data_IF_836196608321
#
_entry.id   IF_836196608321
#
_cell.length_a   1.000
_cell.length_b   1.000
_cell.length_c   1.000
_cell.angle_alpha   90.00
_cell.angle_beta   90.00
_cell.angle_gamma   90.00
#
_symmetry.space_group_name_H-M   'P 1'
#
loop_
_entity.id
_entity.type
_entity.pdbx_description
1 polymer ?
#
# COMPACT_ATOMS: atom_id res chain seq x y z
N UNK A 1 -0.80 16.10 -16.89
CA UNK A 1 0.31 16.69 -17.57
C UNK A 1 -0.40 18.36 -17.80
N UNK A 2 0.73 19.17 -17.10
CA UNK A 2 0.09 20.69 -17.24
C UNK A 2 0.97 21.09 -18.08
N UNK A 3 -0.17 22.01 -19.38
CA UNK A 3 -0.06 22.68 -20.26
C UNK A 3 0.23 24.55 -19.90
N UNK A 4 0.74 24.74 -19.86
CA UNK A 4 0.32 26.38 -20.10
C UNK A 4 1.35 26.85 -20.92
N UNK A 5 -0.45 27.38 -22.08
CA UNK A 5 -0.27 27.70 -23.76
C UNK A 5 -0.67 29.22 -23.25
N UNK A 6 0.01 30.30 -24.10
CA UNK A 6 0.02 31.58 -24.31
C UNK A 6 -0.24 31.67 -25.85
N UNK A 7 -1.87 32.23 -25.39
CA UNK A 7 -2.45 32.77 -27.23
C UNK A 7 -3.54 33.96 -27.03
N UNK A 8 -3.12 34.12 -28.32
CA UNK A 8 -3.33 35.85 -28.22
C UNK A 8 -5.01 35.95 -29.25
N UNK A 9 -5.88 36.73 -28.94
CA UNK A 9 -7.05 36.91 -29.38
C UNK A 9 -6.91 38.40 -30.31
N UNK A 10 -7.15 38.50 -31.45
CA UNK A 10 -7.85 39.68 -32.23
C UNK A 10 -8.98 39.74 -32.35
N UNK A 11 -9.55 40.68 -32.50
CA UNK A 11 -10.83 41.01 -32.07
C UNK A 11 -11.50 40.75 -33.36
N UNK A 12 -11.43 39.54 -34.21
CA UNK A 12 -12.36 38.61 -35.13
C UNK A 12 -11.28 37.39 -35.30
N UNK A 13 -10.43 37.01 -34.61
CA UNK A 13 -10.11 35.97 -34.93
C UNK A 13 -10.04 35.48 -33.44
N UNK A 14 -10.68 34.64 -32.84
CA UNK A 14 -10.94 33.18 -32.16
C UNK A 14 -10.20 32.08 -32.97
N UNK A 15 -9.12 32.05 -32.54
CA UNK A 15 -8.09 31.06 -33.44
C UNK A 15 -8.60 29.77 -32.97
N UNK A 16 -9.39 29.48 -34.46
CA UNK A 16 -10.01 28.39 -34.18
C UNK A 16 -9.00 27.38 -35.21
N UNK A 17 -7.79 27.65 -35.43
CA UNK A 17 -7.09 26.93 -36.31
C UNK A 17 -6.32 25.38 -35.77
N UNK A 18 -6.51 24.64 -36.34
CA UNK A 18 -6.13 23.08 -36.45
C UNK A 18 -4.45 23.65 -37.46
N UNK A 19 -3.06 23.69 -36.45
CA UNK A 19 -2.07 24.54 -37.37
C UNK A 19 -0.97 22.59 -36.92
N UNK A 20 -0.82 22.78 -38.02
CA UNK A 20 -0.11 21.03 -38.44
C UNK A 20 -0.21 20.04 -36.76
N UNK A 21 -0.53 19.41 -37.34
CA UNK A 21 -0.51 17.78 -36.65
C UNK A 21 -1.58 17.70 -35.35
N UNK A 22 -2.25 18.13 -35.37
CA UNK A 22 -3.54 17.68 -34.34
C UNK A 22 -3.01 18.92 -32.32
N UNK A 23 -2.66 19.78 -33.09
CA UNK A 23 -2.93 21.57 -32.13
C UNK A 23 -4.40 21.90 -32.17
N UNK A 24 -4.75 21.97 -30.72
CA UNK A 24 -6.10 22.37 -30.21
C UNK A 24 -5.81 23.16 -29.94
N UNK A 25 -6.70 24.78 -30.45
CA UNK A 25 -6.04 26.00 -30.07
C UNK A 25 -6.95 26.24 -28.20
N UNK A 26 -5.99 27.47 -28.13
CA UNK A 26 -5.85 27.29 -26.26
C UNK A 26 -7.54 27.33 -25.85
N UNK A 27 -8.12 27.72 -26.74
CA UNK A 27 -9.79 27.40 -25.92
C UNK A 27 -10.22 26.09 -26.20
N UNK A 28 -10.27 25.69 -27.03
CA UNK A 28 -10.38 24.28 -27.37
C UNK A 28 -9.71 23.22 -26.82
N UNK A 29 -8.64 22.94 -26.19
CA UNK A 29 -7.79 22.55 -25.31
C UNK A 29 -8.24 23.01 -23.85
N UNK A 30 -8.44 23.78 -23.71
CA UNK A 30 -9.18 24.17 -22.25
C UNK A 30 -10.47 23.77 -22.15
N UNK A 31 -10.96 23.41 -22.71
CA UNK A 31 -12.81 22.89 -23.37
C UNK A 31 -12.74 21.39 -23.02
N UNK A 32 -12.07 20.72 -24.20
CA UNK A 32 -11.69 19.63 -23.97
C UNK A 32 -10.96 18.52 -22.77
N UNK A 33 -10.15 19.57 -22.16
CA UNK A 33 -9.58 19.36 -20.95
C UNK A 33 -10.74 19.28 -20.13
N UNK A 34 -11.24 19.95 -19.76
CA UNK A 34 -12.42 20.27 -19.01
C UNK A 34 -13.30 18.92 -18.58
N UNK A 35 -14.09 18.50 -20.31
CA UNK A 35 -14.42 17.36 -20.45
C UNK A 35 -13.82 16.29 -20.20
N UNK A 36 -12.94 15.98 -20.35
CA UNK A 36 -12.08 14.94 -19.46
C UNK A 36 -12.18 14.88 -18.46
N UNK A 37 -12.77 16.36 -17.35
CA UNK A 37 -12.07 16.19 -15.72
C UNK A 37 -11.06 16.57 -15.20
N UNK A 38 -10.45 17.36 -16.12
CA UNK A 38 -9.15 17.70 -16.09
C UNK A 38 -9.08 19.42 -15.47
N UNK A 39 -8.56 19.74 -14.21
CA UNK A 39 -8.57 20.82 -13.56
C UNK A 39 -7.71 22.24 -14.72
N UNK A 40 -8.24 22.49 -15.08
CA UNK A 40 -7.91 23.59 -16.00
C UNK A 40 -8.34 25.59 -15.83
N UNK A 41 -6.75 26.12 -15.82
CA UNK A 41 -7.39 27.41 -16.35
C UNK A 41 -7.27 28.41 -17.36
N UNK A 42 -8.14 28.98 -17.52
CA UNK A 42 -7.84 29.85 -19.19
C UNK A 42 -8.03 31.12 -18.68
N UNK A 43 -7.10 31.94 -18.89
CA UNK A 43 -7.15 33.32 -18.74
C UNK A 43 -6.76 34.12 -20.87
N UNK A 44 -7.90 34.92 -20.67
CA UNK A 44 -7.61 35.68 -22.04
C UNK A 44 -7.49 36.97 -21.61
N UNK A 45 -6.50 37.92 -22.16
CA UNK A 45 -6.06 39.16 -22.42
C UNK A 45 -6.60 39.47 -23.70
N UNK A 46 -7.66 40.31 -23.28
CA UNK A 46 -8.13 41.24 -25.13
C UNK A 46 -7.38 42.14 -25.30
N UNK A 47 -6.80 42.08 -27.04
CA UNK A 47 -6.24 43.02 -27.33
C UNK A 47 -4.62 42.94 -27.02
N UNK A 48 -3.74 42.17 -26.31
CA UNK A 48 -3.06 41.78 -26.40
C UNK A 48 -2.48 41.20 -27.10
N UNK A 49 -0.80 41.42 -28.08
CA UNK A 49 -0.28 40.72 -29.07
C UNK A 49 0.80 39.71 -28.18
N UNK A 50 1.43 38.78 -28.99
CA UNK A 50 1.92 37.78 -28.60
C UNK A 50 2.95 38.20 -27.12
N UNK A 51 3.51 39.35 -27.57
CA UNK A 51 4.69 39.73 -26.55
C UNK A 51 4.23 40.11 -25.74
N UNK A 52 3.06 41.31 -25.77
CA UNK A 52 2.19 41.90 -24.90
C UNK A 52 1.73 40.85 -23.34
N UNK A 53 1.60 39.70 -24.03
CA UNK A 53 1.10 38.44 -23.54
C UNK A 53 2.13 37.99 -22.69
N UNK A 54 3.06 38.17 -22.93
CA UNK A 54 4.55 37.34 -22.65
C UNK A 54 4.56 38.86 -20.91
N UNK A 55 4.55 39.86 -21.20
CA UNK A 55 4.63 40.95 -19.67
C UNK A 55 3.50 41.88 -19.78
N UNK A 56 2.53 40.87 -19.28
CA UNK A 56 1.30 41.04 -19.11
C UNK A 56 1.49 40.66 -17.76
N UNK A 57 1.81 41.25 -16.47
CA UNK A 57 1.52 41.07 -15.26
C UNK A 57 0.44 39.80 -14.72
N UNK A 58 -0.99 40.72 -15.03
CA UNK A 58 -2.38 39.94 -14.58
C UNK A 58 -1.91 38.24 -15.57
N UNK A 59 -1.68 38.41 -16.58
CA UNK A 59 -1.43 36.82 -16.73
C UNK A 59 -0.05 36.20 -16.34
N UNK A 60 0.53 36.51 -15.91
CA UNK A 60 2.24 35.90 -15.12
C UNK A 60 1.22 35.31 -13.93
N UNK A 61 0.91 36.25 -13.13
CA UNK A 61 0.33 36.20 -11.78
C UNK A 61 -1.10 35.56 -11.99
N UNK A 62 -1.83 35.15 -13.03
CA UNK A 62 -3.17 34.19 -12.81
C UNK A 62 -2.08 32.94 -12.93
N UNK A 63 -1.31 32.72 -14.18
CA UNK A 63 -0.26 31.64 -14.10
C UNK A 63 -0.12 30.74 -12.94
N UNK A 64 1.18 32.09 -12.65
CA UNK A 64 1.78 31.41 -11.42
C UNK A 64 1.02 31.26 -10.18
N UNK A 65 -0.27 31.92 -10.24
CA UNK A 65 -1.43 31.58 -9.01
C UNK A 65 -1.77 29.83 -9.35
N UNK A 66 -2.21 29.81 -10.58
CA UNK A 66 -2.85 28.50 -11.20
C UNK A 66 -1.45 27.32 -10.69
N UNK A 67 -0.26 27.64 -11.35
CA UNK A 67 0.42 26.67 -10.85
C UNK A 67 1.11 26.62 -9.19
N UNK A 68 0.86 27.51 -8.41
CA UNK A 68 1.16 27.17 -7.13
C UNK A 68 0.10 26.47 -6.53
N UNK A 69 -0.94 27.00 -6.63
CA UNK A 69 -2.01 25.69 -6.43
C UNK A 69 -2.03 24.24 -6.80
N UNK A 70 -1.68 23.84 -8.02
CA UNK A 70 -1.17 23.07 -8.43
C UNK A 70 -0.13 22.38 -8.88
N UNK A 71 1.07 22.74 -8.65
CA UNK A 71 2.23 22.46 -8.55
C UNK A 71 3.01 22.36 -7.34
N UNK A 72 2.48 23.22 -5.64
CA UNK A 72 2.51 22.90 -4.69
C UNK A 72 2.79 21.53 -4.30
N UNK A 73 4.01 20.79 -3.93
CA UNK A 73 3.83 19.45 -3.75
C UNK A 73 3.46 19.20 -2.24
N UNK A 74 2.39 18.62 -1.84
CA UNK A 74 1.62 18.16 -1.01
C UNK A 74 2.62 18.12 0.36
N UNK A 75 2.31 19.12 1.05
CA UNK A 75 3.31 18.74 2.16
C UNK A 75 2.87 17.27 3.50
N UNK A 76 1.95 16.65 3.01
CA UNK A 76 1.65 15.39 3.20
C UNK A 76 2.75 14.50 3.18
N UNK A 77 2.67 13.34 4.18
CA UNK A 77 3.20 12.05 3.98
C UNK A 77 2.26 10.85 4.18
N UNK A 78 1.45 10.15 3.21
CA UNK A 78 0.76 9.17 3.23
C UNK A 78 1.02 7.90 4.62
N UNK A 79 0.64 7.72 5.59
CA UNK A 79 1.30 6.64 6.10
C UNK A 79 0.07 5.36 6.01
N UNK A 80 1.09 4.03 6.19
CA UNK A 80 0.15 3.01 6.03
C UNK A 80 0.40 2.03 7.49
N UNK A 81 -0.11 1.99 7.99
CA UNK A 81 0.40 0.94 8.88
C UNK A 81 -0.25 -0.69 8.99
N UNK A 82 1.07 -1.68 8.64
CA UNK A 82 0.79 -3.05 8.22
C UNK A 82 1.29 -3.90 9.71
N UNK A 83 0.03 -4.46 10.20
CA UNK A 83 0.76 -5.42 11.14
C UNK A 83 -0.12 -6.55 11.39
N UNK A 84 0.47 -7.57 11.61
CA UNK A 84 0.31 -9.10 11.65
C UNK A 84 1.13 -9.69 12.74
N UNK A 85 1.29 -11.25 12.69
CA UNK A 85 2.13 -12.26 12.55
C UNK A 85 2.87 -12.26 11.01
N UNK A 86 3.48 -14.06 11.24
CA UNK A 86 4.69 -14.07 10.37
C UNK A 86 3.92 -13.91 8.86
N UNK A 87 2.89 -14.09 8.35
CA UNK A 87 2.49 -13.76 7.57
C UNK A 87 2.94 -12.20 6.74
N UNK A 88 2.27 -11.46 8.04
CA UNK A 88 2.62 -9.79 7.60
C UNK A 88 3.91 -9.70 7.19
N UNK A 89 5.16 -10.61 8.07
CA UNK A 89 6.56 -10.65 8.30
C UNK A 89 6.97 -10.47 6.87
N UNK A 90 6.58 -11.33 5.92
CA UNK A 90 6.60 -12.36 4.49
C UNK A 90 7.50 -13.36 4.30
N UNK A 91 7.06 -14.14 3.46
CA UNK A 91 7.86 -15.20 3.19
C UNK A 91 8.03 -15.91 2.18
N UNK A 92 7.28 -14.66 0.87
CA UNK A 92 7.39 -14.88 -0.63
C UNK A 92 8.91 -15.17 -1.19
N UNK A 93 9.05 -15.91 -1.88
CA UNK A 93 10.75 -16.32 -2.19
C UNK A 93 10.95 -16.15 -2.89
N UNK A 94 11.97 -14.77 -3.37
CA UNK A 94 12.06 -14.32 -4.61
C UNK A 94 12.84 -14.93 -5.60
N UNK A 95 14.02 -15.13 -4.85
CA UNK A 95 15.55 -15.64 -5.99
C UNK A 95 16.21 -16.71 -5.33
N UNK A 96 16.06 -17.54 -4.26
CA UNK A 96 16.78 -18.23 -4.25
C UNK A 96 17.07 -19.23 -4.83
N UNK A 97 18.26 -19.70 -5.26
CA UNK A 97 18.88 -20.52 -5.92
C UNK A 97 19.53 -21.81 -5.12
N UNK A 98 19.00 -22.38 -4.64
CA UNK A 98 19.40 -23.83 -3.97
C UNK A 98 19.11 -25.08 -4.75
N UNK A 99 19.94 -25.05 -5.12
CA UNK A 99 19.65 -27.19 -5.96
C UNK A 99 19.33 -28.14 -5.41
N UNK A 100 19.13 -27.89 -3.72
CA UNK A 100 18.65 -29.25 -3.06
C UNK A 100 16.91 -28.50 -2.67
N UNK A 101 16.65 -27.48 -2.26
CA UNK A 101 15.73 -26.63 -1.80
C UNK A 101 14.90 -26.15 -2.33
N UNK A 102 13.79 -25.53 -2.38
CA UNK A 102 12.88 -24.77 -3.20
C UNK A 102 12.20 -25.35 -4.50
N UNK A 103 12.16 -26.92 -4.00
CA UNK A 103 11.53 -27.53 -4.98
C UNK A 103 11.45 -26.37 -6.53
N UNK A 104 12.81 -26.95 -6.76
CA UNK A 104 13.57 -26.81 -8.29
C UNK A 104 13.12 -25.27 -8.74
N UNK A 105 12.65 -24.69 -7.89
CA UNK A 105 12.61 -22.67 -8.15
C UNK A 105 10.74 -22.72 -8.60
N UNK A 106 10.26 -23.84 -8.00
CA UNK A 106 8.84 -23.67 -8.20
C UNK A 106 8.28 -22.37 -7.25
N UNK A 107 7.24 -21.41 -8.02
CA UNK A 107 6.94 -20.91 -6.83
C UNK A 107 7.46 -19.51 -6.28
N UNK A 108 8.87 -19.24 -6.96
CA UNK A 108 9.87 -18.44 -6.73
C UNK A 108 9.24 -17.06 -7.84
N UNK A 109 9.53 -15.56 -7.31
CA UNK A 109 9.05 -14.63 -7.51
C UNK A 109 9.69 -14.30 -9.04
N UNK A 110 11.42 -14.96 -9.42
CA UNK A 110 12.01 -14.83 -10.73
C UNK A 110 11.32 -15.38 -11.63
N UNK A 111 10.96 -16.92 -11.25
CA UNK A 111 10.36 -18.23 -12.10
C UNK A 111 9.00 -17.50 -12.75
N UNK A 112 7.99 -16.83 -11.46
CA UNK A 112 6.86 -16.95 -11.67
C UNK A 112 6.71 -15.46 -12.91
N UNK A 113 7.38 -14.30 -12.83
CA UNK A 113 7.83 -13.46 -13.70
C UNK A 113 7.84 -13.76 -15.15
N UNK A 114 8.55 -15.20 -15.82
CA UNK A 114 8.98 -15.47 -16.84
C UNK A 114 7.66 -16.16 -17.05
N UNK A 115 7.03 -16.37 -16.99
CA UNK A 115 5.59 -17.52 -17.78
C UNK A 115 4.76 -16.22 -18.07
N UNK A 116 4.50 -16.21 -19.41
CA UNK A 116 3.82 -15.25 -20.41
C UNK A 116 2.39 -14.88 -19.74
N UNK A 117 1.74 -15.64 -18.92
CA UNK A 117 0.72 -15.35 -18.37
C UNK A 117 0.66 -14.41 -17.05
N UNK A 118 1.97 -14.38 -16.76
CA UNK A 118 1.70 -13.31 -15.71
C UNK A 118 2.78 -12.47 -16.23
N UNK A 119 3.86 -12.05 -17.06
CA UNK A 119 4.58 -11.56 -17.24
C UNK A 119 3.98 -9.73 -17.36
N UNK A 120 3.05 -9.71 -17.24
CA UNK A 120 2.73 -8.07 -17.65
C UNK A 120 2.23 -7.58 -16.22
N UNK A 121 1.90 -8.53 -14.77
CA UNK A 121 1.52 -8.47 -13.84
C UNK A 121 2.60 -7.53 -13.54
N UNK A 122 3.52 -8.02 -13.36
CA UNK A 122 5.08 -7.81 -12.86
C UNK A 122 5.75 -7.10 -13.23
N UNK A 123 5.46 -6.05 -14.42
CA UNK A 123 6.57 -5.47 -15.03
C UNK A 123 6.92 -4.16 -14.45
N UNK A 124 5.86 -3.33 -13.43
CA UNK A 124 6.23 -2.57 -12.50
C UNK A 124 7.33 -2.11 -11.41
N UNK A 125 7.45 -3.89 -11.42
CA UNK A 125 8.25 -4.25 -9.85
C UNK A 125 10.24 -4.64 -10.51
N UNK A 126 10.49 -4.41 -11.43
CA UNK A 126 11.76 -4.35 -11.71
C UNK A 126 12.22 -3.06 -13.30
N UNK A 127 12.99 -2.67 -13.25
CA UNK A 127 13.41 -1.97 -14.53
C UNK A 127 13.47 -2.48 -15.61
N UNK A 128 14.01 -1.48 -16.31
CA UNK A 128 14.71 -2.22 -18.22
C UNK A 128 15.60 -3.35 -18.27
N UNK A 129 16.67 -3.24 -17.34
CA UNK A 129 17.58 -4.49 -16.97
C UNK A 129 17.22 -5.54 -16.42
N UNK A 130 15.93 -5.90 -15.97
CA UNK A 130 15.57 -6.38 -15.12
C UNK A 130 16.49 -6.76 -13.77
N UNK A 131 16.73 -5.75 -13.37
CA UNK A 131 16.89 -4.95 -11.77
C UNK A 131 15.58 -5.08 -10.89
N UNK A 132 15.35 -5.23 -9.50
CA UNK A 132 14.46 -5.38 -8.86
C UNK A 132 13.98 -3.22 -8.37
N UNK A 133 13.28 -2.96 -9.12
CA UNK A 133 12.69 -1.18 -8.63
C UNK A 133 12.78 -1.14 -7.00
N UNK A 134 13.85 -0.04 -6.69
CA UNK A 134 13.62 0.87 -5.55
C UNK A 134 12.90 2.09 -5.59
N UNK A 135 11.39 2.13 -5.28
CA UNK A 135 10.85 3.25 -4.86
C UNK A 135 11.73 4.32 -4.49
N UNK A 136 11.27 5.63 -5.27
CA UNK A 136 11.56 7.03 -4.66
C UNK A 136 10.12 7.24 -4.01
N UNK A 137 9.71 7.33 -3.88
CA UNK A 137 8.29 8.08 -3.52
C UNK A 137 7.41 7.21 -2.43
N UNK A 138 7.84 6.12 -2.42
CA UNK A 138 7.10 4.96 -1.42
C UNK A 138 8.40 4.22 -0.38
N UNK A 139 8.20 4.42 0.62
CA UNK A 139 9.36 4.01 1.94
C UNK A 139 8.60 2.98 2.77
N UNK A 140 9.39 2.40 3.34
CA UNK A 140 9.12 1.46 4.55
C UNK A 140 9.84 1.60 5.53
N UNK A 141 9.45 1.28 6.76
CA UNK A 141 9.93 0.91 7.68
C UNK A 141 9.75 -0.06 8.47
N UNK A 142 10.25 -0.89 8.96
CA UNK A 142 10.54 -2.56 9.76
C UNK A 142 11.22 -2.55 10.85
N UNK A 143 11.19 -2.85 11.89
CA UNK A 143 12.01 -3.22 13.10
C UNK A 143 11.78 -5.05 13.33
N UNK A 144 12.72 -5.61 12.81
CA UNK A 144 12.90 -7.43 13.09
C UNK A 144 13.27 -7.35 14.23
N UNK A 145 13.53 -8.82 14.89
CA UNK A 145 14.16 -9.04 15.82
C UNK A 145 15.65 -8.68 15.69
N UNK A 146 16.20 -8.77 14.56
CA UNK A 146 17.70 -8.44 14.47
C UNK A 146 18.10 -6.91 14.27
N UNK A 147 17.69 -6.37 13.36
CA UNK A 147 17.85 -5.22 12.61
C UNK A 147 16.86 -4.35 12.18
N UNK A 148 16.84 -2.61 12.06
CA UNK A 148 16.34 -1.79 11.69
C UNK A 148 16.13 -2.01 10.03
N UNK A 149 14.95 -1.95 9.41
CA UNK A 149 14.95 -2.12 7.36
C UNK A 149 14.19 -0.75 7.60
N UNK A 150 15.09 0.40 6.61
CA UNK A 150 14.62 1.43 6.56
C UNK A 150 14.77 1.52 4.90
N UNK A 151 14.01 2.38 4.23
CA UNK A 151 14.48 3.08 2.69
C UNK A 151 13.05 2.90 1.71
N UNK A 152 13.82 3.21 0.79
CA UNK A 152 12.72 3.18 -0.95
C UNK A 152 11.92 1.55 -0.74
N UNK A 153 10.94 1.45 -0.52
CA UNK A 153 10.15 0.01 -0.82
C UNK A 153 10.77 -0.54 -2.07
N UNK A 154 11.09 -1.84 -1.65
CA UNK A 154 11.83 -2.88 -2.90
C UNK A 154 11.69 -4.21 -1.83
N UNK A 155 12.18 -5.20 -2.70
CA UNK A 155 11.76 -6.64 -2.13
C UNK A 155 13.28 -6.69 -0.17
N UNK A 156 13.00 -7.25 0.29
CA UNK A 156 13.82 -7.63 1.49
C UNK A 156 13.47 -7.07 2.59
N UNK A 157 12.04 -6.47 2.59
CA UNK A 157 11.35 -5.98 3.82
C UNK A 157 10.82 -6.60 4.64
N UNK A 158 11.22 -7.97 5.04
CA UNK A 158 10.78 -9.41 5.75
C UNK A 158 10.96 -9.73 6.88
N UNK A 159 11.25 -11.02 7.83
CA UNK A 159 11.39 -11.20 8.95
C UNK A 159 13.08 -11.44 8.91
N UNK A 160 13.06 -11.61 7.53
CA UNK A 160 14.47 -12.51 7.12
C UNK A 160 15.60 -11.66 6.57
N UNK A 161 17.18 -11.86 6.78
CA UNK A 161 17.83 -11.39 6.48
C UNK A 161 18.25 -11.25 4.89
N UNK A 162 18.94 -10.54 4.76
CA UNK A 162 19.00 -10.15 3.03
C UNK A 162 17.63 -9.81 2.32
N UNK A 163 17.72 -9.88 0.94
CA UNK A 163 16.50 -9.23 -0.30
C UNK A 163 16.43 -10.30 -0.74
N UNK A 164 15.99 -11.25 -0.08
CA UNK A 164 15.59 -12.94 -0.89
C UNK A 164 14.19 -12.86 -0.53
N UNK A 165 13.79 -12.02 -0.01
CA UNK A 165 12.30 -12.35 0.54
C UNK A 165 11.33 -11.00 0.38
N UNK A 166 9.55 -11.69 -0.12
CA UNK A 166 8.70 -10.21 -0.06
C UNK A 166 7.62 -10.70 1.01
N UNK A 167 6.67 -9.69 1.45
CA UNK A 167 5.67 -10.06 1.86
C UNK A 167 4.10 -9.17 1.52
N UNK A 168 3.73 -9.23 1.99
CA UNK A 168 2.45 -8.08 1.64
C UNK A 168 2.48 -6.62 1.27
N UNK A 169 3.49 -6.08 2.08
CA UNK A 169 3.60 -5.10 1.72
C UNK A 169 4.37 -4.40 0.76
N UNK A 170 5.16 -5.02 -0.42
CA UNK A 170 5.73 -5.07 -1.13
C UNK A 170 4.70 -4.65 -2.51
N UNK A 171 3.47 -5.15 -2.68
CA UNK A 171 2.45 -4.99 -3.61
C UNK A 171 1.80 -3.97 -3.30
N UNK A 172 1.35 -3.93 -1.87
CA UNK A 172 0.56 -3.37 -1.76
C UNK A 172 1.03 -2.03 -1.57
N UNK A 173 2.29 -1.56 -1.10
CA UNK A 173 2.98 -0.59 -1.23
C UNK A 173 3.04 0.38 -2.78
N UNK A 174 3.31 -0.59 -3.74
CA UNK A 174 3.28 -0.32 -5.07
C UNK A 174 2.16 0.18 -5.58
N UNK A 175 0.96 -0.60 -5.19
CA UNK A 175 -0.52 0.27 -5.46
C UNK A 175 -0.49 1.67 -4.70
N UNK A 176 -0.08 1.75 -3.37
CA UNK A 176 -0.42 2.67 -2.69
C UNK A 176 1.02 4.13 -3.53
N UNK A 177 1.93 4.24 -3.69
CA UNK A 177 2.73 4.99 -4.75
C UNK A 177 2.51 5.48 -5.68
N UNK A 178 1.37 4.47 -6.54
CA UNK A 178 0.85 4.40 -7.48
C UNK A 178 -0.39 5.48 -7.66
N UNK A 179 -0.94 5.68 -6.61
CA UNK A 179 -2.31 5.90 -6.08
C UNK A 179 -2.43 7.09 -5.82
N UNK A 180 -1.42 7.62 -5.48
CA UNK A 180 -1.14 8.80 -4.27
C UNK A 180 -0.25 9.62 -4.90
N UNK A 181 -0.23 11.12 -5.43
CA UNK A 181 1.13 11.52 -5.47
C UNK A 181 1.98 12.52 -4.30
N UNK A 182 1.36 12.15 -2.98
CA UNK A 182 2.10 12.27 -1.95
C UNK A 182 3.05 11.07 -1.86
N UNK A 183 4.48 11.05 -1.30
CA UNK A 183 5.12 10.11 -0.75
C UNK A 183 3.98 9.46 0.30
N UNK A 184 4.64 8.28 0.04
CA UNK A 184 3.84 6.86 1.20
C UNK A 184 4.77 6.31 1.80
N UNK A 185 4.29 6.58 3.43
CA UNK A 185 5.56 5.81 4.32
C UNK A 185 4.86 4.25 4.74
N UNK A 186 4.94 2.85 4.71
CA UNK A 186 4.62 1.96 5.42
C UNK A 186 5.31 1.70 6.40
N UNK A 187 4.68 1.65 7.76
CA UNK A 187 5.12 1.04 9.26
C UNK A 187 4.70 -0.38 8.95
N UNK A 188 5.59 -1.60 9.32
CA UNK A 188 5.46 -2.62 9.61
C UNK A 188 5.89 -3.35 10.55
N UNK A 189 4.91 -3.86 11.73
CA UNK A 189 5.01 -3.93 12.91
C UNK A 189 4.20 -5.47 12.86
N UNK A 190 5.22 -6.51 13.07
CA UNK A 190 4.79 -7.84 12.53
C UNK A 190 5.98 -8.89 13.50
N UNK A 191 5.46 -9.96 13.83
CA UNK A 191 5.85 -11.09 14.59
C UNK A 191 5.94 -12.01 14.77
N UNK A 192 6.45 -13.20 14.01
CA UNK A 192 5.93 -14.71 13.92
C UNK A 192 5.76 -15.18 15.22
N UNK A 193 4.55 -16.46 15.40
CA UNK A 193 4.08 -17.01 16.07
C UNK A 193 3.52 -16.38 17.54
N UNK A 194 2.83 -15.20 16.44
CA UNK A 194 2.26 -14.29 17.74
C UNK A 194 0.65 -14.56 17.93
N UNK A 195 -0.13 -14.45 18.85
CA UNK A 195 -1.60 -14.45 19.25
C UNK A 195 -2.60 -13.53 19.23
N UNK A 196 -3.77 -13.22 18.93
CA UNK A 196 -4.39 -12.59 19.54
C UNK A 196 -4.89 -12.47 20.67
N UNK A 197 -5.36 -13.70 21.08
CA UNK A 197 -5.74 -14.19 22.65
C UNK A 197 -4.62 -13.51 23.41
N UNK A 198 -3.47 -13.85 23.63
CA UNK A 198 -2.45 -13.54 24.32
C UNK A 198 -1.23 -12.16 24.13
N UNK A 199 -1.00 -12.09 22.96
CA UNK A 199 0.26 -11.51 22.61
C UNK A 199 0.09 -9.94 22.09
N UNK A 200 -1.47 -10.22 21.09
CA UNK A 200 -1.48 -8.97 20.89
C UNK A 200 -3.16 -8.54 21.46
N UNK A 201 -2.91 -9.05 22.71
CA UNK A 201 -4.38 -8.60 23.52
C UNK A 201 -4.95 -7.40 23.75
N UNK A 202 -5.72 -6.82 23.09
CA UNK A 202 -5.87 -5.30 23.55
C UNK A 202 -6.39 -5.09 24.88
N UNK A 203 -6.48 -4.06 25.37
CA UNK A 203 -6.81 -3.70 26.89
C UNK A 203 -8.20 -3.66 27.03
N UNK A 204 -8.89 -3.33 26.29
CA UNK A 204 -10.26 -3.29 26.02
C UNK A 204 -10.58 -4.58 26.04
N UNK A 205 -10.33 -5.93 25.81
CA UNK A 205 -10.75 -6.81 26.01
C UNK A 205 -10.47 -7.37 27.33
N UNK A 206 -10.06 -6.72 28.36
CA UNK A 206 -9.91 -7.61 29.71
C UNK A 206 -8.83 -8.21 30.17
N UNK A 207 -8.27 -8.18 31.00
CA UNK A 207 -7.41 -9.13 31.29
C UNK A 207 -5.94 -8.57 31.24
N UNK A 208 -4.70 -10.10 30.98
CA UNK A 208 -3.21 -8.82 31.17
C UNK A 208 -3.25 -8.26 29.33
N UNK A 209 -3.02 -7.21 29.41
CA UNK A 209 -2.56 -6.15 28.04
C UNK A 209 -1.69 -7.20 27.70
N UNK A 210 -1.77 -7.88 25.97
CA UNK A 210 -0.65 -8.37 25.48
C UNK A 210 1.05 -7.48 25.38
N UNK A 211 1.79 -8.12 25.55
CA UNK A 211 3.20 -7.45 25.31
C UNK A 211 3.30 -6.96 23.80
N UNK A 212 2.65 -7.32 22.65
CA UNK A 212 3.14 -7.12 20.92
C UNK A 212 1.98 -6.23 20.87
N UNK A 213 1.03 -5.81 21.74
CA UNK A 213 0.08 -4.88 21.36
C UNK A 213 0.54 -3.53 21.62
N UNK A 214 1.38 -3.70 23.32
CA UNK A 214 2.13 -2.67 23.40
C UNK A 214 3.32 -1.96 22.55
N UNK A 215 3.53 -3.40 22.21
CA UNK A 215 4.83 -3.11 21.45
C UNK A 215 4.96 -2.66 19.99
N UNK A 216 3.83 -3.27 19.46
CA UNK A 216 2.67 -2.73 18.41
C UNK A 216 2.79 -1.33 17.92
N UNK A 217 2.36 -0.56 19.07
CA UNK A 217 2.00 1.03 19.44
C UNK A 217 3.66 1.91 19.11
N UNK A 218 4.26 1.63 20.01
CA UNK A 218 5.36 1.71 20.59
C UNK A 218 6.04 2.06 19.07
N UNK A 219 6.54 1.02 18.78
CA UNK A 219 7.10 1.34 17.29
C UNK A 219 6.49 1.71 16.26
N UNK A 220 5.19 2.14 16.28
CA UNK A 220 4.31 3.20 15.40
C UNK A 220 5.04 4.63 15.50
N UNK A 221 4.75 4.96 17.13
CA UNK A 221 4.95 6.19 17.54
C UNK A 221 6.42 6.08 17.10
N UNK A 222 7.17 5.30 17.87
CA UNK A 222 8.69 6.05 17.56
C UNK A 222 9.19 5.92 15.48
N UNK A 223 7.98 5.49 14.59
CA UNK A 223 8.63 5.66 13.46
C UNK A 223 8.53 6.84 12.70
N UNK A 224 7.32 7.52 13.41
CA UNK A 224 6.70 8.97 13.32
C UNK A 224 7.94 10.24 14.13
N UNK A 225 8.63 9.71 15.28
CA UNK A 225 9.14 10.34 15.62
C UNK A 225 10.66 10.54 15.69
N UNK A 226 11.31 9.45 14.81
CA UNK A 226 12.28 9.59 14.12
C UNK A 226 12.20 9.28 12.61
N UNK A 227 11.23 10.17 11.86
CA UNK A 227 10.60 10.63 10.34
C UNK A 227 11.99 11.08 10.24
N UNK A 228 12.80 12.32 10.83
CA UNK A 228 13.37 13.15 10.42
C UNK A 228 14.50 12.54 10.43
N UNK A 229 15.31 11.69 11.50
CA UNK A 229 16.41 10.66 11.37
C UNK A 229 16.68 9.75 10.20
N UNK A 230 15.73 8.74 10.44
CA UNK A 230 15.56 7.66 9.41
C UNK A 230 15.07 8.14 8.00
N UNK A 231 14.41 9.18 7.80
CA UNK A 231 14.21 9.61 6.33
C UNK A 231 14.22 11.14 5.88
N UNK A 232 15.73 11.74 6.03
CA UNK A 232 15.87 13.06 6.38
C UNK A 232 14.83 14.19 5.13
N UNK A 233 15.07 13.13 4.11
CA UNK A 233 14.17 13.67 2.83
C UNK A 233 12.84 13.93 3.31
N UNK A 234 11.93 13.22 4.01
CA UNK A 234 10.64 13.33 4.70
C UNK A 234 10.37 14.11 5.59
N UNK A 235 11.57 14.59 6.15
CA UNK A 235 11.57 15.41 7.50
C UNK A 235 10.79 16.76 7.77
N UNK A 236 10.17 17.16 6.43
CA UNK A 236 8.94 18.39 6.67
C UNK A 236 7.59 18.33 6.42
N UNK A 237 7.30 16.34 5.60
CA UNK A 237 6.17 16.79 5.66
C UNK A 237 5.00 16.28 6.87
N UNK A 238 4.22 16.25 7.18
CA UNK A 238 3.13 16.23 8.20
C UNK A 238 2.52 14.60 7.53
N UNK A 239 2.91 13.44 8.69
CA UNK A 239 2.63 12.47 8.68
C UNK A 239 1.08 12.44 8.75
N UNK A 240 -0.11 11.89 7.63
CA UNK A 240 -1.21 11.60 7.87
C UNK A 240 -1.35 9.88 7.85
N UNK A 241 -1.96 9.47 8.79
CA UNK A 241 -2.95 7.79 8.59
C UNK A 241 -3.49 7.68 8.35
N UNK A 242 -3.33 6.84 6.76
CA UNK A 242 -4.12 6.74 5.83
C UNK A 242 -5.31 5.13 6.08
N UNK A 243 -4.43 4.46 6.87
CA UNK A 243 -5.21 3.00 7.29
C UNK A 243 -4.25 2.10 7.68
N UNK A 244 -4.81 1.27 8.27
CA UNK A 244 -4.51 -0.16 9.09
C UNK A 244 -4.61 -1.64 8.57
N UNK A 245 -4.00 -2.22 8.43
CA UNK A 245 -3.98 -3.58 7.55
C UNK A 245 -3.49 -4.53 8.62
N UNK A 246 -4.35 -5.39 8.77
CA UNK A 246 -4.24 -6.42 9.80
C UNK A 246 -4.28 -8.02 9.19
N UNK A 247 -3.25 -8.52 9.43
CA UNK A 247 -3.13 -10.03 8.65
C UNK A 247 -2.20 -11.04 9.56
N UNK A 248 -3.43 -11.52 10.60
CA UNK A 248 -2.53 -12.72 11.52
C UNK A 248 -4.16 -13.55 11.57
N UNK A 249 -3.73 -14.48 12.46
CA UNK A 249 -4.96 -15.53 12.61
C UNK A 249 -4.33 -16.80 12.77
N UNK A 250 -3.27 -17.52 12.81
CA UNK A 250 -2.69 -18.72 12.79
C UNK A 250 -2.59 -18.85 14.04
N UNK A 251 -1.91 -18.76 14.83
CA UNK A 251 -1.48 -18.83 16.25
C UNK A 251 -2.89 -19.39 17.06
N UNK A 252 -3.65 -18.34 17.02
CA UNK A 252 -5.23 -18.69 17.51
C UNK A 252 -6.03 -19.74 16.98
N UNK A 253 -5.84 -20.09 15.70
CA UNK A 253 -6.96 -21.76 15.77
C UNK A 253 -6.31 -22.94 16.83
N UNK A 254 -5.10 -23.01 17.01
CA UNK A 254 -4.59 -24.05 17.97
C UNK A 254 -5.44 -23.91 19.03
N UNK A 255 -5.90 -22.92 19.83
CA UNK A 255 -6.49 -23.17 21.39
C UNK A 255 -8.28 -22.47 20.91
N UNK A 256 -8.66 -23.36 22.11
CA UNK A 256 -10.11 -23.17 21.48
C UNK A 256 -10.89 -21.84 22.42
N UNK A 257 -10.36 -21.67 23.21
CA UNK A 257 -10.48 -20.28 24.25
C UNK A 257 -10.04 -18.97 22.82
N UNK A 258 -9.02 -19.27 22.54
CA UNK A 258 -8.23 -18.38 21.30
C UNK A 258 -9.42 -18.02 20.32
N UNK A 259 -9.47 -19.02 19.62
CA UNK A 259 -10.23 -19.46 18.56
C UNK A 259 -11.99 -18.76 18.82
N UNK A 260 -12.20 -18.81 19.82
CA UNK A 260 -13.34 -18.77 20.07
C UNK A 260 -14.03 -17.41 20.74
N UNK A 261 -12.93 -16.42 21.09
CA UNK A 261 -13.12 -15.08 21.32
C UNK A 261 -12.07 -14.50 20.34
N UNK A 262 -11.76 -14.72 18.86
CA UNK A 262 -10.87 -13.87 18.28
C UNK A 262 -11.81 -13.05 17.73
N UNK A 263 -13.67 -12.81 17.09
CA UNK A 263 -14.07 -12.15 16.77
C UNK A 263 -13.68 -10.84 17.86
N UNK A 264 -14.06 -11.16 18.76
CA UNK A 264 -14.29 -9.99 19.82
C UNK A 264 -12.73 -9.45 20.49
N UNK A 265 -11.65 -10.14 20.81
CA UNK A 265 -10.95 -9.65 20.72
C UNK A 265 -9.77 -8.92 19.45
N UNK A 266 -10.85 -9.46 18.34
CA UNK A 266 -10.47 -8.25 16.95
C UNK A 266 -10.77 -7.11 17.27
N UNK A 267 -12.39 -6.89 16.92
CA UNK A 267 -12.94 -6.13 17.35
C UNK A 267 -12.54 -4.99 18.06
N UNK A 268 -12.35 -5.45 19.45
CA UNK A 268 -11.66 -4.85 20.56
C UNK A 268 -9.83 -4.02 20.25
N UNK A 269 -9.38 -4.87 20.00
CA UNK A 269 -8.33 -4.50 19.15
C UNK A 269 -7.81 -3.14 18.07
N UNK A 270 -8.97 -3.64 17.06
CA UNK A 270 -9.11 -2.04 16.08
C UNK A 270 -10.07 -1.32 17.05
N UNK A 271 -11.03 -1.11 17.50
CA UNK A 271 -11.38 -0.02 18.17
C UNK A 271 -10.05 0.59 19.32
N UNK A 272 -9.45 -0.05 20.08
CA UNK A 272 -8.43 0.24 20.39
C UNK A 272 -7.46 1.09 19.75
N UNK A 273 -7.13 0.85 18.82
CA UNK A 273 -5.91 1.07 17.91
C UNK A 273 -6.24 2.47 17.21
N UNK A 274 -7.89 2.63 16.95
CA UNK A 274 -8.94 3.78 16.56
C UNK A 274 -8.53 4.87 17.17
N UNK A 275 -9.06 4.84 18.98
CA UNK A 275 -8.87 5.41 20.03
C UNK A 275 -6.91 5.81 19.94
N UNK A 276 -6.42 4.65 19.86
CA UNK A 276 -4.53 5.43 20.33
C UNK A 276 -4.19 6.40 19.40
N UNK A 277 -4.80 6.41 18.36
CA UNK A 277 -4.43 7.26 17.19
C UNK A 277 -5.68 8.46 16.78
N UNK A 278 -6.27 8.47 18.09
CA UNK A 278 -7.24 9.57 17.57
C UNK A 278 -8.39 9.58 16.60
N UNK A 279 -7.98 8.77 15.93
CA UNK A 279 -9.13 8.25 14.07
C UNK A 279 -9.98 7.12 14.61
N UNK A 280 -11.99 7.65 15.14
CA UNK A 280 -12.38 7.06 15.15
C UNK A 280 -13.00 6.41 13.47
N UNK A 281 -12.48 6.46 12.71
CA UNK A 281 -13.25 6.13 11.39
C UNK A 281 -11.83 6.11 10.41
N UNK A 282 -11.02 5.44 11.14
CA UNK A 282 -9.22 5.13 10.56
C UNK A 282 -9.85 3.72 9.52
N UNK A 283 -9.63 3.74 8.15
CA UNK A 283 -9.55 3.00 7.12
C UNK A 283 -8.96 1.51 7.87
N UNK A 284 -9.37 0.32 7.94
CA UNK A 284 -9.03 -0.77 8.51
C UNK A 284 -9.18 -2.23 7.03
N UNK A 285 -8.40 -2.94 7.01
CA UNK A 285 -8.24 -3.95 5.87
C UNK A 285 -7.89 -5.12 7.20
N UNK A 286 -8.85 -6.06 7.33
CA UNK A 286 -8.59 -7.18 7.81
C UNK A 286 -8.44 -8.38 6.65
N UNK A 287 -6.78 -8.96 6.75
CA UNK A 287 -6.60 -10.21 5.48
C UNK A 287 -7.59 -11.62 6.15
N UNK A 288 -7.97 -12.49 5.23
CA UNK A 288 -8.48 -13.53 5.65
C UNK A 288 -7.12 -14.79 6.09
N UNK A 289 -7.19 -15.71 6.88
CA UNK A 289 -6.40 -16.74 6.60
C UNK A 289 -6.42 -17.78 5.76
N UNK A 290 -6.40 -17.29 4.90
CA UNK A 290 -6.47 -18.19 3.62
C UNK A 290 -5.46 -18.87 3.37
N UNK A 291 -4.66 -19.65 3.65
CA UNK A 291 -3.66 -20.70 3.71
C UNK A 291 -4.38 -22.27 3.78
N UNK A 292 -4.18 -22.86 3.17
CA UNK A 292 -4.55 -24.73 2.94
C UNK A 292 -5.75 -24.24 1.65
N UNK A 293 -6.47 -22.69 1.49
CA UNK A 293 -6.77 -22.64 0.60
C UNK A 293 -8.31 -23.06 0.57
N UNK A 294 -9.07 -23.75 0.05
CA UNK A 294 -10.61 -24.34 0.23
C UNK A 294 -10.21 -26.22 0.86
N UNK A 295 -9.05 -26.49 1.36
CA UNK A 295 -8.62 -27.79 1.65
C UNK A 295 -8.74 -27.21 3.16
N UNK A 296 -8.66 -26.01 3.71
CA UNK A 296 -8.71 -25.57 5.33
C UNK A 296 -9.22 -26.34 6.43
N UNK A 297 -9.07 -26.90 7.43
CA UNK A 297 -9.59 -27.27 8.48
C UNK A 297 -10.52 -26.52 9.32
N UNK A 298 -11.65 -27.39 10.35
CA UNK A 298 -12.56 -26.57 10.99
C UNK A 298 -12.21 -25.41 11.76
N UNK A 299 -10.58 -25.54 12.65
CA UNK A 299 -10.16 -24.32 13.34
C UNK A 299 -9.80 -23.52 12.23
N UNK A 300 -9.09 -23.54 11.30
CA UNK A 300 -8.96 -22.34 10.50
C UNK A 300 -10.32 -21.68 9.82
N UNK A 301 -11.01 -22.38 9.53
CA UNK A 301 -12.74 -22.12 9.17
C UNK A 301 -12.90 -21.35 10.06
N UNK A 302 -13.06 -21.47 11.24
CA UNK A 302 -14.06 -21.08 12.53
C UNK A 302 -12.76 -19.33 12.43
N UNK A 303 -11.76 -19.41 12.43
CA UNK A 303 -10.66 -17.93 12.19
C UNK A 303 -11.34 -17.34 11.22
N UNK A 304 -11.44 -17.88 10.23
CA UNK A 304 -12.18 -16.90 8.41
C UNK A 304 -13.50 -16.29 8.73
N UNK A 305 -14.24 -17.21 9.45
CA UNK A 305 -15.81 -16.74 10.21
C UNK A 305 -15.48 -15.27 10.95
N UNK A 306 -14.48 -15.45 11.31
CA UNK A 306 -14.14 -15.22 12.86
C UNK A 306 -13.83 -13.59 12.34
N UNK A 307 -12.71 -13.45 11.77
CA UNK A 307 -12.20 -12.43 11.17
C UNK A 307 -13.44 -11.80 10.14
N UNK A 308 -14.13 -12.29 9.20
CA UNK A 308 -15.58 -11.39 8.32
C UNK A 308 -16.03 -11.42 9.06
N UNK A 309 -16.62 -11.40 10.12
CA UNK A 309 -17.90 -11.77 11.39
C UNK A 309 -17.63 -9.97 12.14
N UNK A 310 -15.95 -9.87 12.49
CA UNK A 310 -14.96 -8.58 13.08
C UNK A 310 -15.22 -7.47 12.31
N UNK A 311 -14.70 -7.75 11.16
CA UNK A 311 -14.99 -6.59 9.64
C UNK A 311 -16.51 -5.96 9.88
N UNK A 312 -17.96 -7.06 9.65
CA UNK A 312 -19.13 -6.77 9.78
C UNK A 312 -19.31 -6.13 10.94
N UNK A 313 -18.72 -6.62 11.98
CA UNK A 313 -18.97 -5.65 13.63
C UNK A 313 -18.41 -3.98 13.35
N UNK A 314 -17.11 -3.89 12.64
CA UNK A 314 -16.65 -2.67 13.00
C UNK A 314 -16.89 -1.43 11.57
N UNK A 315 -18.23 -2.35 11.31
CA UNK A 315 -18.86 -1.39 10.11
C UNK A 315 -18.00 -0.74 8.73
N UNK A 316 -18.55 0.29 8.07
CA UNK A 316 -18.32 0.60 6.74
C UNK A 316 -17.05 0.88 6.30
N UNK A 317 -16.18 1.55 7.47
CA UNK A 317 -14.36 1.72 7.67
C UNK A 317 -13.54 0.53 7.35
N UNK A 318 -14.14 -0.67 7.45
CA UNK A 318 -13.25 -1.84 7.74
C UNK A 318 -14.11 -2.78 7.00
N UNK A 319 -12.53 -3.37 6.06
CA UNK A 319 -12.60 -4.32 4.52
C UNK A 319 -12.43 -5.94 5.32
N UNK A 320 -12.91 -6.95 4.96
CA UNK A 320 -12.63 -8.05 4.65
C UNK A 320 -12.12 -8.91 3.41
N UNK A 321 -11.09 -9.24 3.63
CA UNK A 321 -10.32 -9.37 2.28
C UNK A 321 -10.11 -11.13 2.27
N UNK A 322 -10.89 -11.52 1.45
CA UNK A 322 -10.46 -12.83 1.03
C UNK A 322 -9.04 -13.28 0.40
N UNK A 323 -8.24 -14.36 0.56
CA UNK A 323 -7.14 -14.27 0.50
C UNK A 323 -7.10 -16.49 -0.10
N UNK A 324 -8.32 -16.80 0.21
CA UNK A 324 -7.99 -18.56 -0.16
C UNK A 324 -8.05 -18.66 -1.34
N UNK A 325 -8.15 -17.59 -2.49
CA UNK A 325 -7.82 -18.00 -4.04
C UNK A 325 -6.51 -17.68 -4.50
N UNK A 326 -5.53 -17.04 -3.39
CA UNK A 326 -4.60 -17.05 -3.79
C UNK A 326 -3.60 -18.10 -3.00
N UNK A 327 -3.76 -18.99 -2.80
CA UNK A 327 -3.52 -20.42 -1.68
C UNK A 327 -2.91 -21.30 -3.43
N UNK A 328 -1.49 -21.56 -3.05
CA UNK A 328 -0.99 -22.00 -4.44
C UNK A 328 -0.39 -23.49 -3.19
N UNK A 329 -0.74 -25.00 -4.59
CA UNK A 329 -0.59 -26.08 -3.83
C UNK A 329 0.92 -26.25 -3.61
N UNK A 330 1.65 -27.05 -2.35
CA UNK A 330 2.87 -27.36 -1.86
C UNK A 330 4.13 -27.88 -3.49
N UNK A 331 3.07 -28.62 -4.21
CA UNK A 331 4.07 -29.30 -5.40
C UNK A 331 4.41 -27.76 -6.56
N UNK A 332 4.01 -26.73 -6.36
CA UNK A 332 3.85 -25.44 -6.75
C UNK A 332 4.68 -24.74 -6.24
N UNK A 333 5.07 -24.87 -5.29
CA UNK A 333 5.63 -23.36 -4.20
C UNK A 333 6.84 -24.16 -3.98
N UNK A 334 8.10 -23.47 -3.25
CA UNK A 334 9.45 -23.17 -3.40
C UNK A 334 9.58 -24.69 -1.63
N UNK A 335 8.71 -23.57 -0.63
CA UNK A 335 8.92 -24.66 0.42
C UNK A 335 7.39 -25.43 1.24
N UNK A 336 7.69 -26.68 0.73
CA UNK A 336 6.43 -27.65 0.31
C UNK A 336 6.36 -28.38 2.01
N UNK A 337 7.14 -27.84 3.22
CA UNK A 337 6.32 -28.45 4.32
C UNK A 337 6.00 -27.15 4.92
N UNK A 338 5.70 -26.10 4.13
CA UNK A 338 5.40 -24.76 5.41
C UNK A 338 4.55 -24.18 4.93
N UNK A 339 3.42 -25.29 4.81
CA UNK A 339 1.91 -24.73 4.90
C UNK A 339 1.62 -22.96 5.18
N UNK A 340 1.66 -23.37 6.69
CA UNK A 340 1.45 -22.14 7.79
C UNK A 340 2.00 -20.75 6.99
N UNK A 341 2.68 -20.62 5.81
CA UNK A 341 3.40 -19.68 5.14
C UNK A 341 3.33 -19.83 3.48
N UNK A 342 2.44 -20.06 3.21
CA UNK A 342 1.88 -20.46 2.07
C UNK A 342 2.88 -21.16 1.14
N UNK A 343 3.76 -21.86 1.63
CA UNK A 343 4.78 -22.85 1.07
C UNK A 343 5.93 -22.11 0.66
N UNK A 344 6.17 -20.63 1.22
CA UNK A 344 7.02 -19.29 0.59
C UNK A 344 6.29 -19.03 -0.75
N UNK A 345 5.10 -19.38 -1.07
CA UNK A 345 5.31 -19.02 -2.76
C UNK A 345 5.11 -17.72 -2.78
N UNK A 346 6.03 -16.73 -3.63
CA UNK A 346 5.99 -15.25 -4.07
C UNK A 346 4.76 -14.95 -4.42
N UNK A 347 4.01 -15.73 -5.47
CA UNK A 347 2.98 -15.41 -6.52
C UNK A 347 1.55 -15.55 -5.23
N UNK A 348 1.43 -15.81 -3.83
CA UNK A 348 0.51 -15.64 -3.52
C UNK A 348 1.25 -14.47 -2.41
N UNK A 349 2.04 -13.98 -1.81
CA UNK A 349 2.23 -12.82 -1.51
C UNK A 349 1.98 -11.63 -2.10
N UNK A 350 2.30 -11.91 -3.07
CA UNK A 350 1.86 -10.62 -4.09
C UNK A 350 0.75 -10.59 -4.48
N UNK A 351 0.09 -11.07 -4.41
CA UNK A 351 -1.60 -11.47 -4.95
C UNK A 351 -2.17 -10.72 -3.61
N UNK A 352 -2.09 -11.37 -2.67
CA UNK A 352 -2.52 -10.91 -1.19
C UNK A 352 -1.83 -9.45 -1.06
N UNK A 353 -0.56 -9.14 -1.10
CA UNK A 353 -0.27 -7.83 -0.82
C UNK A 353 -1.18 -6.59 -1.91
N UNK A 354 -1.72 -7.28 -3.41
CA UNK A 354 -2.68 -6.43 -4.20
C UNK A 354 -3.90 -6.49 -3.24
N UNK A 355 -4.45 -7.37 -3.42
CA UNK A 355 -5.54 -7.51 -2.80
C UNK A 355 -6.35 -6.39 -1.32
N UNK A 356 -5.18 -6.57 -0.52
CA UNK A 356 -4.87 -5.83 0.39
C UNK A 356 -4.81 -4.60 0.57
N UNK A 357 -3.99 -3.66 -0.83
CA UNK A 357 -3.95 -2.29 -0.88
C UNK A 357 -5.01 -2.09 -2.05
N UNK A 358 -5.59 -2.74 -2.94
CA UNK A 358 -7.01 -2.34 -2.82
C UNK A 358 -8.13 -2.31 -2.43
N UNK A 359 -8.36 -3.09 -1.43
CA UNK A 359 -9.31 -2.77 -0.60
C UNK A 359 -9.01 -1.39 0.54
N UNK A 360 -7.65 -0.82 0.87
CA UNK A 360 -7.61 -0.18 1.50
C UNK A 360 -7.37 1.26 0.51
N UNK A 361 -7.15 1.35 -0.62
CA UNK A 361 -7.34 2.35 -1.03
C UNK A 361 -8.69 2.50 -1.98
N UNK A 362 -9.88 1.55 -2.09
CA UNK A 362 -11.36 1.51 -2.02
C UNK A 362 -11.86 2.07 -0.37
N UNK A 363 -11.35 1.61 0.81
CA UNK A 363 -11.93 2.56 1.71
C UNK A 363 -11.46 3.95 2.12
N UNK A 364 -10.49 4.79 1.76
CA UNK A 364 -10.20 5.92 1.19
C UNK A 364 -10.41 6.53 0.40
N UNK A 365 -11.40 6.02 -0.99
CA UNK A 365 -11.96 6.62 -1.75
C UNK A 365 -13.27 7.21 -1.26
N UNK A 366 -13.70 7.03 -0.62
CA UNK A 366 -15.17 6.37 0.16
C UNK A 366 -14.94 7.65 1.25
#
# INVERSE_FOLDING_TARGET
MYACMYGTLRDKDVWQGTWFVGFLGPTALHESLKAAGVDTGLYIARGAGHLAMVLNKKAQNTGYAFLDTHLKPSNTLRVFWLAGQSNMQGQGVVDFDHPKHYNGGRGILKNVMKTSEHADRYRHIVDANGDWIVRDDVFIRYQTKEELKTGGLSIGFTGYGGKHHIGPEFQLGHLAGDAYEEPVLLIKTAWGGKSIHKDFRPPSAGGTTGEFFTKMLAEYREALAKLSDEFPHLAKRKPVLGGFVWFQGWNDMFNDDARNNYQANLVHLINDIRKEVGQPDLPVVIGELGNDGPKAGKSMLAIRAAQKAAAEALGPKTAFVPTTQFARPAKESPNVTHGHHWYGNAESYFLIGDALGQALLNLNDK
#
